data_IF_362867446147
#
_entry.id   IF_362867446147
#
_cell.length_a   1.000
_cell.length_b   1.000
_cell.length_c   1.000
_cell.angle_alpha   90.00
_cell.angle_beta   90.00
_cell.angle_gamma   90.00
#
_symmetry.space_group_name_H-M   'P 1'
#
loop_
_entity.id
_entity.type
_entity.pdbx_description
1 polymer ?
#
# COMPACT_ATOMS: atom_id res chain seq x y z
N UNK A 1 12.83 -1.77 -14.94
CA UNK A 1 11.75 -0.72 -13.72
C UNK A 1 11.26 -1.56 -12.68
N UNK A 2 11.90 -2.37 -11.62
CA UNK A 2 11.41 -3.03 -10.39
C UNK A 2 10.81 -2.30 -9.84
N UNK A 3 8.83 -2.87 -9.39
CA UNK A 3 8.02 -3.01 -8.28
C UNK A 3 7.66 -1.86 -7.46
N UNK A 4 7.49 -0.39 -8.25
CA UNK A 4 7.80 0.72 -7.91
C UNK A 4 6.30 1.25 -7.03
N UNK A 5 5.01 0.24 -7.32
CA UNK A 5 4.01 0.50 -6.11
C UNK A 5 3.72 0.27 -5.11
N UNK A 6 4.50 -1.34 -4.98
CA UNK A 6 3.95 -2.40 -4.08
C UNK A 6 2.06 -2.68 -3.71
N UNK A 7 1.44 -1.61 -4.71
CA UNK A 7 -0.58 -1.60 -4.56
C UNK A 7 -1.18 -2.25 -5.79
N UNK A 8 -2.18 -2.40 -5.24
CA UNK A 8 -3.48 -3.31 -5.66
C UNK A 8 -4.32 -3.22 -5.19
N UNK A 9 -5.51 -2.55 -6.21
CA UNK A 9 -6.41 -2.33 -5.65
C UNK A 9 -7.49 -3.84 -5.63
N UNK A 10 -8.15 -4.25 -4.50
CA UNK A 10 -8.74 -5.59 -4.24
C UNK A 10 -10.00 -5.42 -4.63
N UNK A 11 -10.60 -4.15 -4.27
CA UNK A 11 -12.47 -3.99 -4.58
C UNK A 11 -12.24 -2.66 -5.02
N UNK A 12 -13.26 -1.93 -5.10
CA UNK A 12 -13.95 -0.73 -5.35
C UNK A 12 -15.42 -0.56 -5.47
N UNK A 13 -16.01 0.70 -4.26
CA UNK A 13 -16.95 1.36 -4.32
C UNK A 13 -17.05 2.55 -4.75
N UNK A 14 -17.56 2.29 -6.02
CA UNK A 14 -17.69 3.47 -6.38
C UNK A 14 -18.47 5.13 -6.89
N UNK A 15 -19.85 4.17 -5.93
CA UNK A 15 -20.86 5.33 -5.42
C UNK A 15 -20.19 5.65 -4.51
N UNK A 16 -19.15 5.43 -3.76
CA UNK A 16 -19.17 5.97 -2.15
C UNK A 16 -17.49 6.63 -2.36
N UNK A 17 -16.46 6.35 -3.66
CA UNK A 17 -15.15 6.39 -3.55
C UNK A 17 -14.36 6.39 -3.05
N UNK A 18 -15.06 4.91 -3.07
CA UNK A 18 -14.44 4.07 -1.65
C UNK A 18 -13.17 2.88 -2.59
N UNK A 19 -12.07 2.74 -2.29
CA UNK A 19 -11.11 1.67 -3.02
C UNK A 19 -10.18 0.79 -1.69
N UNK A 20 -10.05 -0.65 -1.63
CA UNK A 20 -9.84 -1.51 -0.94
C UNK A 20 -8.33 -1.80 -1.28
N UNK A 21 -7.54 -1.40 -0.75
CA UNK A 21 -6.34 -1.62 -1.61
C UNK A 21 -4.97 -2.51 -0.46
N UNK A 22 -4.22 -3.24 -1.36
CA UNK A 22 -3.51 -4.21 -0.83
C UNK A 22 -1.93 -3.08 -0.96
N UNK A 23 -0.93 -2.81 0.25
CA UNK A 23 0.24 -2.41 -0.21
C UNK A 23 1.22 -2.85 0.76
N UNK A 24 2.21 -3.35 -0.04
CA UNK A 24 3.76 -4.04 0.11
C UNK A 24 4.55 -3.22 0.61
N UNK A 25 5.22 -2.77 1.81
CA UNK A 25 5.75 -1.81 1.73
C UNK A 25 7.54 -2.36 1.60
N UNK A 26 8.11 -1.37 0.98
CA UNK A 26 9.21 -1.63 0.14
C UNK A 26 10.54 -1.51 1.37
N UNK A 27 11.22 -2.64 1.35
CA UNK A 27 12.10 -2.71 2.15
C UNK A 27 12.12 -4.09 3.35
N UNK A 28 11.05 -4.70 3.09
CA UNK A 28 10.54 -5.78 3.71
C UNK A 28 11.35 -7.22 3.44
N UNK A 29 11.89 -7.09 2.66
CA UNK A 29 13.05 -7.79 2.04
C UNK A 29 14.35 -7.57 2.03
N UNK A 30 14.59 -7.27 3.25
CA UNK A 30 15.63 -7.04 3.67
C UNK A 30 16.01 -8.06 5.11
N UNK A 31 16.14 -9.25 4.63
CA UNK A 31 17.18 -10.06 5.50
C UNK A 31 17.81 -11.07 4.21
N UNK A 32 18.67 -11.12 3.46
CA UNK A 32 19.23 -12.12 2.97
C UNK A 32 19.81 -12.62 4.00
N UNK A 33 19.61 -14.19 3.82
CA UNK A 33 19.62 -15.26 4.79
C UNK A 33 21.58 -14.93 4.38
N UNK A 34 22.00 -14.81 5.34
CA UNK A 34 23.62 -14.87 5.57
C UNK A 34 23.73 -16.42 4.97
N UNK A 35 25.26 -16.86 4.72
CA UNK A 35 25.50 -18.14 4.23
C UNK A 35 25.03 -19.30 5.33
N UNK A 36 24.65 -18.84 6.47
CA UNK A 36 24.29 -20.18 7.69
C UNK A 36 22.90 -20.40 7.18
N UNK A 37 22.25 -19.56 7.07
CA UNK A 37 20.66 -19.50 7.20
C UNK A 37 19.94 -20.67 6.11
N UNK A 38 20.80 -21.46 5.46
CA UNK A 38 21.01 -22.46 4.59
C UNK A 38 20.29 -23.99 5.06
N UNK A 39 20.69 -23.62 6.52
CA UNK A 39 20.63 -25.14 7.20
C UNK A 39 19.54 -25.09 8.31
N UNK A 40 18.54 -24.08 8.50
CA UNK A 40 18.11 -24.15 9.53
C UNK A 40 16.36 -23.61 8.50
N UNK A 41 15.85 -24.41 7.80
CA UNK A 41 14.81 -23.91 6.95
C UNK A 41 13.97 -23.34 7.85
N UNK A 42 13.44 -22.38 7.37
CA UNK A 42 12.61 -21.37 7.37
C UNK A 42 12.60 -20.12 5.98
N UNK A 43 11.89 -21.05 5.29
CA UNK A 43 11.65 -19.86 4.08
C UNK A 43 11.02 -18.73 4.15
N UNK A 44 11.77 -17.47 3.09
CA UNK A 44 11.46 -16.50 3.77
C UNK A 44 10.39 -15.86 3.71
N UNK A 45 9.67 -15.83 5.10
CA UNK A 45 8.48 -15.34 4.81
C UNK A 45 8.34 -13.77 4.30
N UNK A 46 7.88 -13.54 3.21
CA UNK A 46 7.44 -12.67 2.71
C UNK A 46 6.48 -12.02 3.39
N UNK A 47 6.81 -10.45 3.72
CA UNK A 47 6.16 -9.60 4.47
C UNK A 47 4.38 -9.62 3.88
N UNK A 48 3.55 -10.12 4.51
CA UNK A 48 2.07 -9.99 4.35
C UNK A 48 1.82 -8.57 3.79
N UNK A 49 0.87 -8.40 2.72
CA UNK A 49 0.66 -6.87 2.04
C UNK A 49 -0.47 -6.44 3.33
N UNK A 50 -0.18 -5.36 3.99
CA UNK A 50 -1.14 -4.68 4.58
C UNK A 50 -2.08 -4.16 3.88
N UNK A 51 -3.02 -4.14 4.18
CA UNK A 51 -4.76 -3.52 3.80
C UNK A 51 -4.87 -1.98 4.52
N UNK A 52 -5.48 -1.58 3.60
CA UNK A 52 -5.86 0.01 3.37
C UNK A 52 -7.00 0.43 2.86
N UNK A 53 -7.85 1.39 2.94
CA UNK A 53 -8.98 2.16 2.07
C UNK A 53 -8.43 3.38 1.39
N UNK A 54 -8.63 3.28 0.90
CA UNK A 54 -8.36 5.17 -0.26
C UNK A 54 -9.53 5.52 -0.49
N UNK A 55 -9.95 6.56 -0.03
CA UNK A 55 -11.43 7.53 -0.21
C UNK A 55 -11.10 8.65 -1.10
N UNK A 56 -11.79 8.64 -2.42
CA UNK A 56 -11.86 9.84 -3.46
C UNK A 56 -13.30 10.48 -3.35
N UNK A 57 -12.95 11.81 -2.66
CA UNK A 57 -14.25 12.72 -2.83
C UNK A 57 -13.80 13.99 -3.81
N UNK A 58 -15.27 13.87 -4.78
CA UNK A 58 -14.86 15.39 -5.10
C UNK A 58 -15.14 16.67 -4.78
N UNK A 59 -14.78 18.03 -4.46
CA UNK A 59 -15.05 19.00 -3.68
C UNK A 59 -15.00 20.32 -4.68
N UNK A 60 -16.30 20.21 -5.45
CA UNK A 60 -16.54 21.23 -6.69
C UNK A 60 -14.94 20.97 -7.70
N UNK A 61 -13.86 21.66 -7.55
CA UNK A 61 -13.22 21.91 -8.99
C UNK A 61 -12.13 20.80 -8.70
N UNK A 62 -12.09 20.15 -7.30
CA UNK A 62 -10.65 19.57 -6.91
C UNK A 62 -11.29 18.01 -6.55
N UNK A 63 -10.11 17.62 -6.40
CA UNK A 63 -10.72 15.81 -5.63
C UNK A 63 -9.49 15.67 -4.70
N UNK A 64 -10.37 15.33 -3.53
CA UNK A 64 -9.54 15.21 -2.33
C UNK A 64 -9.15 13.75 -2.60
N UNK A 65 -8.06 12.92 -2.34
CA UNK A 65 -7.99 11.55 -1.75
C UNK A 65 -7.30 11.87 -0.46
N UNK A 66 -8.03 10.83 0.50
CA UNK A 66 -7.13 10.30 1.70
C UNK A 66 -6.97 8.50 1.44
N UNK A 67 -6.26 8.35 3.01
CA UNK A 67 -6.00 6.72 3.24
C UNK A 67 -6.26 6.56 4.22
N UNK A 68 -6.92 5.71 4.30
CA UNK A 68 -7.35 4.93 6.05
C UNK A 68 -6.94 3.40 6.22
N UNK A 69 -6.72 3.41 7.27
CA UNK A 69 -6.38 1.22 7.49
C UNK A 69 -7.68 0.50 7.20
N UNK A 70 -7.59 -0.62 7.72
CA UNK A 70 -8.05 -1.22 7.44
C UNK A 70 -9.88 -1.20 7.93
N UNK A 71 -9.34 -0.68 9.49
CA UNK A 71 -11.05 -0.35 10.34
C UNK A 71 -11.62 0.90 9.13
N UNK A 72 -10.92 1.86 8.89
CA UNK A 72 -11.66 3.32 8.18
C UNK A 72 -11.30 4.20 8.67
N UNK A 73 -10.19 3.94 9.63
CA UNK A 73 -9.70 5.34 10.34
C UNK A 73 -8.28 5.84 9.69
N UNK A 74 -8.43 7.14 9.93
CA UNK A 74 -7.60 8.34 9.20
C UNK A 74 -6.36 7.50 9.83
N UNK A 75 -5.27 7.32 8.10
CA UNK A 75 -4.06 6.42 8.31
C UNK A 75 -2.89 7.78 8.25
N UNK A 76 -1.92 7.54 8.84
CA UNK A 76 -0.67 8.84 9.08
C UNK A 76 0.59 8.20 8.83
N UNK A 77 0.60 6.98 8.90
CA UNK A 77 2.03 6.35 8.70
C UNK A 77 2.58 6.76 7.26
N UNK A 78 3.78 6.23 7.30
CA UNK A 78 4.77 6.36 6.18
C UNK A 78 4.48 5.77 5.14
N UNK A 79 3.78 4.65 5.32
CA UNK A 79 2.93 3.74 4.52
C UNK A 79 1.70 4.62 3.65
N UNK A 80 0.68 5.01 4.17
CA UNK A 80 -0.39 6.13 3.82
C UNK A 80 0.75 7.32 2.77
N UNK A 81 1.74 7.90 3.39
CA UNK A 81 2.08 8.97 2.71
C UNK A 81 2.74 8.17 1.14
N UNK A 82 3.46 7.07 1.11
CA UNK A 82 3.99 6.62 -0.04
C UNK A 82 2.78 6.00 -0.80
N UNK A 83 1.85 5.69 0.05
CA UNK A 83 0.30 5.54 -1.55
C UNK A 83 0.26 6.25 -1.98
N UNK A 84 -0.04 7.70 -1.21
CA UNK A 84 -0.67 8.90 -1.28
C UNK A 84 0.48 9.49 -2.85
N UNK A 85 1.47 9.35 -2.81
CA UNK A 85 2.49 9.71 -3.50
C UNK A 85 2.39 9.08 -4.84
N UNK A 86 2.47 7.81 -4.65
CA UNK A 86 2.05 7.16 -5.95
C UNK A 86 1.00 7.13 -6.75
N UNK A 87 -0.41 7.15 -5.92
CA UNK A 87 -1.08 7.90 -6.67
C UNK A 87 -1.24 9.42 -7.19
N UNK A 88 -0.38 10.22 -6.61
CA UNK A 88 -0.02 12.15 -7.08
C UNK A 88 0.92 11.52 -8.31
N UNK A 89 1.41 10.89 -8.25
CA UNK A 89 2.20 10.22 -9.57
C UNK A 89 1.73 9.84 -10.85
N UNK A 90 1.10 9.23 -10.56
CA UNK A 90 0.28 8.39 -11.83
C UNK A 90 -0.70 9.45 -12.01
N UNK A 91 -0.89 10.49 -11.83
CA UNK A 91 -2.00 11.43 -11.96
C UNK A 91 -1.82 12.73 -12.61
N UNK A 92 0.07 12.72 -13.24
CA UNK A 92 0.76 13.65 -14.47
C UNK A 92 0.42 13.35 -15.56
#
# INVERSE_FOLDING_TARGET
>A
ALDRTGFTVEDRNRNEGLYFVRYVAPGTDKKEPGFFSKLFGVGSAATPPLKYRVVVRSQGETTTVSVLNEAGAPESSANAERILRVLADDLK
#
